data_IF_004877249259
#
_entry.id   IF_004877249259
#
_cell.length_a   1.000
_cell.length_b   1.000
_cell.length_c   1.000
_cell.angle_alpha   90.00
_cell.angle_beta   90.00
_cell.angle_gamma   90.00
#
_symmetry.space_group_name_H-M   'P 1'
#
loop_
_entity.id
_entity.type
_entity.pdbx_description
1 polymer ?
#
# COMPACT_ATOMS: atom_id res chain seq x y z
N UNK A 1 6.51 3.83 -33.38
CA UNK A 1 5.51 4.00 -32.81
C UNK A 1 5.52 2.46 -32.07
N UNK A 2 5.71 2.48 -30.66
CA UNK A 2 6.09 1.33 -29.98
C UNK A 2 5.20 1.98 -28.92
N UNK A 3 4.05 1.97 -29.03
CA UNK A 3 3.32 2.07 -27.20
C UNK A 3 3.04 0.56 -27.43
N UNK A 4 3.85 0.27 -26.34
CA UNK A 4 3.28 -0.97 -25.60
C UNK A 4 2.69 -0.65 -24.71
N UNK A 5 1.49 -1.18 -24.78
CA UNK A 5 0.14 -0.85 -24.62
C UNK A 5 -0.12 -1.95 -22.91
N UNK A 6 1.59 -1.86 -22.17
CA UNK A 6 1.32 -2.84 -20.99
C UNK A 6 -0.24 -2.47 -20.08
N UNK A 7 0.04 -3.49 -19.67
CA UNK A 7 -1.37 -3.65 -18.99
C UNK A 7 -0.86 -3.75 -17.40
N UNK A 8 -1.11 -2.76 -16.40
CA UNK A 8 -1.25 -3.13 -15.25
C UNK A 8 -2.11 -2.82 -14.46
N UNK A 9 -2.31 -3.76 -13.40
CA UNK A 9 -3.25 -3.62 -11.91
C UNK A 9 -2.50 -3.14 -10.85
N UNK A 10 -3.05 -2.10 -9.74
CA UNK A 10 -2.83 -1.99 -8.85
C UNK A 10 -3.99 -2.30 -7.74
N UNK A 11 -3.73 -3.23 -6.78
CA UNK A 11 -4.78 -4.05 -5.91
C UNK A 11 -4.01 -3.35 -4.63
N UNK A 12 -4.92 -2.57 -3.88
CA UNK A 12 -4.91 -2.08 -2.20
C UNK A 12 -4.82 -3.07 -1.74
N UNK A 13 -3.60 -3.68 -0.77
CA UNK A 13 -4.03 -4.86 0.17
C UNK A 13 -3.49 -4.38 1.51
N UNK A 14 -4.18 -3.02 1.60
CA UNK A 14 -3.87 -2.23 3.22
C UNK A 14 -4.91 -2.58 3.86
N UNK A 15 -5.16 -3.58 4.18
CA UNK A 15 -6.38 -3.53 5.34
C UNK A 15 -6.28 -3.02 6.11
N UNK A 16 -5.52 -2.42 6.95
CA UNK A 16 -5.39 -1.82 8.28
C UNK A 16 -5.76 -0.28 7.96
N UNK A 17 -5.45 0.52 6.85
CA UNK A 17 -5.72 2.02 6.48
C UNK A 17 -5.53 2.10 5.04
N UNK A 18 -6.19 1.52 4.08
CA UNK A 18 -6.42 1.87 3.36
C UNK A 18 -6.09 3.13 2.82
N UNK A 19 -6.06 3.55 1.81
CA UNK A 19 -5.74 4.87 1.04
C UNK A 19 -5.91 5.26 -0.41
N UNK A 20 -5.76 4.12 -1.28
CA UNK A 20 -5.54 4.20 -2.33
C UNK A 20 -6.71 4.86 -2.97
N UNK A 21 -7.87 4.62 -2.45
CA UNK A 21 -9.52 5.06 -3.08
C UNK A 21 -9.81 6.85 -2.73
N UNK A 22 -8.59 7.27 -2.11
CA UNK A 22 -8.66 9.03 -1.69
C UNK A 22 -7.75 9.20 -3.00
N UNK A 23 -7.05 8.90 -3.51
CA UNK A 23 -6.18 9.58 -4.76
C UNK A 23 -6.93 9.43 -5.91
N UNK A 24 -8.10 8.35 -6.27
CA UNK A 24 -8.44 8.50 -7.21
C UNK A 24 -9.80 8.76 -7.17
N UNK A 25 -10.03 9.86 -6.33
CA UNK A 25 -11.31 10.34 -5.90
C UNK A 25 -13.07 9.17 -6.01
N UNK A 26 -12.64 8.13 -5.74
CA UNK A 26 -14.03 7.08 -6.18
C UNK A 26 -14.84 7.13 -4.71
N UNK A 27 -16.43 7.52 -5.13
CA UNK A 27 -17.08 7.06 -4.21
C UNK A 27 -17.16 5.48 -3.53
N UNK A 28 -17.41 5.31 -2.33
CA UNK A 28 -17.02 3.68 -1.72
C UNK A 28 -18.82 3.44 -1.94
N UNK A 29 -19.53 4.26 -2.46
CA UNK A 29 -21.19 3.43 -2.73
C UNK A 29 -20.83 2.91 -4.36
N UNK A 30 -20.05 3.14 -5.43
CA UNK A 30 -20.39 3.19 -6.80
C UNK A 30 -19.46 2.35 -6.97
N UNK A 31 -18.70 1.32 -6.49
CA UNK A 31 -17.83 0.50 -7.02
C UNK A 31 -17.78 -0.53 -5.76
N UNK A 32 -18.26 -1.77 -5.65
CA UNK A 32 -17.30 -3.17 -5.26
C UNK A 32 -15.96 -3.07 -5.20
N UNK A 33 -15.29 -3.73 -3.47
CA UNK A 33 -14.17 -3.71 -3.63
C UNK A 33 -13.84 -4.99 -3.09
N UNK A 34 -12.33 -4.65 -2.75
CA UNK A 34 -11.57 -6.34 -2.42
C UNK A 34 -12.26 -7.25 -1.13
N UNK A 35 -13.37 -6.38 -0.22
CA UNK A 35 -13.50 -7.41 0.47
C UNK A 35 -14.86 -7.95 -0.14
N UNK A 36 -15.44 -6.93 -0.61
CA UNK A 36 -17.03 -7.22 -0.94
C UNK A 36 -16.71 -8.82 -1.85
N UNK A 37 -15.39 -8.76 -3.15
CA UNK A 37 -14.94 -10.07 -3.13
C UNK A 37 -15.04 -11.33 -2.47
N UNK A 38 -13.82 -10.52 -1.32
CA UNK A 38 -13.29 -11.89 -0.40
C UNK A 38 -14.64 -12.57 0.36
N UNK A 39 -15.45 -11.29 0.83
CA UNK A 39 -16.69 -12.21 1.95
C UNK A 39 -17.61 -12.79 0.73
N UNK A 40 -17.32 -12.90 -0.70
CA UNK A 40 -18.63 -13.38 -1.80
C UNK A 40 -19.27 -12.76 -2.46
N UNK A 41 -19.57 -11.34 -2.03
CA UNK A 41 -20.59 -10.64 -2.45
C UNK A 41 -20.62 -9.91 -3.99
N UNK A 42 -19.40 -10.01 -4.53
CA UNK A 42 -19.00 -9.67 -5.80
C UNK A 42 -17.97 -10.59 -6.53
N UNK A 43 -17.83 -10.20 -7.85
CA UNK A 43 -16.83 -10.97 -8.73
C UNK A 43 -15.58 -10.36 -8.99
N UNK A 44 -14.85 -11.12 -9.57
CA UNK A 44 -13.27 -10.28 -10.00
C UNK A 44 -13.59 -9.27 -11.01
N UNK A 45 -14.25 -9.49 -11.85
CA UNK A 45 -14.32 -8.09 -12.90
C UNK A 45 -15.29 -6.85 -12.26
N UNK A 46 -16.29 -7.39 -11.11
CA UNK A 46 -17.13 -6.17 -10.12
C UNK A 46 -15.99 -5.62 -9.75
N UNK A 47 -14.85 -5.58 -9.28
CA UNK A 47 -13.66 -4.75 -8.63
C UNK A 47 -12.82 -4.31 -9.15
N UNK A 48 -12.56 -4.42 -10.22
CA UNK A 48 -11.73 -4.20 -11.34
C UNK A 48 -12.44 -2.67 -11.86
N UNK A 49 -11.51 -1.97 -11.57
CA UNK A 49 -12.32 -0.18 -11.59
C UNK A 49 -10.85 0.36 -12.65
N UNK A 50 -11.05 0.92 -13.77
CA UNK A 50 -9.80 1.60 -14.29
C UNK A 50 -10.18 3.35 -14.02
N UNK A 51 -8.92 3.27 -13.67
CA UNK A 51 -8.45 5.14 -13.28
C UNK A 51 -8.23 5.77 -14.41
N UNK A 52 -9.20 6.94 -14.75
CA UNK A 52 -9.97 7.58 -16.60
C UNK A 52 -8.88 8.55 -16.84
N UNK A 53 -7.23 8.99 -15.24
CA UNK A 53 -6.34 9.64 -15.39
C UNK A 53 -5.06 9.02 -16.53
N UNK A 54 -5.19 7.82 -16.20
CA UNK A 54 -3.68 7.00 -16.61
C UNK A 54 -4.17 5.77 -17.13
N UNK A 55 -5.69 5.29 -17.03
CA UNK A 55 -5.71 4.13 -17.76
C UNK A 55 -5.70 2.50 -16.84
N UNK A 56 -4.99 2.57 -15.84
CA UNK A 56 -3.91 1.52 -15.04
C UNK A 56 -5.78 0.96 -14.67
N UNK A 57 -5.37 0.20 -14.16
CA UNK A 57 -6.82 -0.81 -13.20
C UNK A 57 -6.08 -0.85 -12.08
N UNK A 58 -7.73 -0.78 -11.10
CA UNK A 58 -7.44 -0.90 -9.73
C UNK A 58 -8.13 -1.75 -9.10
N UNK A 59 -7.94 -2.25 -8.16
CA UNK A 59 -9.02 -3.31 -6.86
C UNK A 59 -8.39 -2.19 -6.21
N UNK A 60 -9.41 -1.70 -5.54
CA UNK A 60 -9.95 -0.62 -4.06
C UNK A 60 -9.81 -1.26 -2.93
N UNK A 61 -9.48 -0.87 -1.64
CA UNK A 61 -9.80 -1.13 -0.31
C UNK A 61 -10.55 0.02 0.25
N UNK A 62 -11.54 -0.15 0.77
CA UNK A 62 -12.56 0.74 1.33
C UNK A 62 -12.76 0.46 2.91
N UNK A 63 -12.49 -0.89 3.27
CA UNK A 63 -12.81 -0.85 4.68
C UNK A 63 -11.13 -1.46 5.54
N UNK A 64 -11.05 -0.75 6.79
CA UNK A 64 -10.00 -1.37 7.22
C UNK A 64 -10.35 -2.70 8.17
N UNK A 65 -9.61 -3.68 8.29
CA UNK A 65 -9.88 -4.77 9.07
C UNK A 65 -8.87 -5.61 10.23
N UNK A 66 -8.89 -5.46 11.53
CA UNK A 66 -8.27 -6.18 12.51
C UNK A 66 -7.86 -7.49 11.86
N UNK A 67 -8.40 -8.57 11.18
CA UNK A 67 -7.41 -9.53 10.55
C UNK A 67 -6.92 -9.98 9.46
N UNK A 68 -6.01 -8.38 9.13
CA UNK A 68 -5.22 -8.51 7.52
C UNK A 68 -4.74 -10.11 7.07
N UNK A 69 -4.51 -10.89 8.73
CA UNK A 69 -3.19 -11.86 7.79
C UNK A 69 -4.21 -13.02 7.29
N UNK A 70 -5.97 -13.19 7.97
CA UNK A 70 -6.75 -13.94 7.39
C UNK A 70 -6.90 -13.75 5.90
N UNK A 71 -7.18 -11.86 6.08
CA UNK A 71 -7.49 -11.69 3.95
C UNK A 71 -6.67 -11.97 3.30
N UNK A 72 -4.92 -11.78 3.66
CA UNK A 72 -3.92 -11.92 3.20
C UNK A 72 -3.32 -13.42 2.58
N UNK A 73 -4.11 -14.34 3.51
CA UNK A 73 -3.99 -15.87 3.31
C UNK A 73 -5.20 -16.67 2.91
N UNK A 74 -5.97 -15.77 2.10
CA UNK A 74 -7.44 -16.13 1.57
C UNK A 74 -7.17 -16.98 0.31
N UNK A 75 -7.88 -17.56 -0.02
CA UNK A 75 -8.05 -18.54 -1.12
C UNK A 75 -8.74 -17.35 -2.36
N UNK A 76 -9.20 -16.31 -1.87
CA UNK A 76 -9.95 -15.69 -2.75
C UNK A 76 -8.65 -14.59 -3.02
N UNK A 77 -8.29 -14.32 -1.84
CA UNK A 77 -7.27 -13.41 -3.07
C UNK A 77 -5.86 -14.09 -3.59
N UNK A 78 -5.63 -15.19 -3.24
CA UNK A 78 -4.66 -16.16 -4.13
C UNK A 78 -5.60 -16.27 -5.67
N UNK A 79 -6.90 -16.29 -5.93
CA UNK A 79 -7.72 -16.65 -7.18
C UNK A 79 -7.26 -15.66 -7.93
N UNK A 80 -7.42 -14.13 -7.10
CA UNK A 80 -7.42 -12.62 -7.89
C UNK A 80 -6.40 -12.28 -8.07
N UNK A 81 -5.09 -13.13 -7.44
CA UNK A 81 -3.49 -12.88 -8.25
C UNK A 81 -3.23 -13.87 -9.67
N UNK A 82 -4.00 -15.15 -8.79
CA UNK A 82 -3.79 -15.87 -10.30
C UNK A 82 -4.41 -15.54 -11.48
N UNK A 83 -5.57 -14.49 -11.40
CA UNK A 83 -6.23 -13.85 -12.89
C UNK A 83 -5.83 -12.75 -12.76
N UNK A 84 -5.19 -12.31 -12.19
CA UNK A 84 -4.32 -10.83 -12.71
C UNK A 84 -3.15 -11.11 -13.13
N UNK A 85 -2.09 -12.87 -12.90
CA UNK A 85 -0.90 -13.13 -13.64
C UNK A 85 -1.51 -13.66 -15.05
N UNK A 86 -2.73 -13.97 -15.04
CA UNK A 86 -2.83 -14.08 -16.77
C UNK A 86 -3.50 -12.94 -17.35
N UNK A 87 -3.99 -11.65 -17.25
CA UNK A 87 -4.17 -10.55 -17.75
C UNK A 87 -3.65 -9.71 -17.66
N UNK A 88 -2.78 -9.53 -17.31
CA UNK A 88 -1.79 -8.31 -16.55
C UNK A 88 -0.51 -8.34 -16.96
N UNK A 89 0.48 -7.08 -17.33
CA UNK A 89 1.83 -7.49 -17.40
C UNK A 89 2.45 -7.25 -16.73
N UNK A 90 1.80 -6.33 -15.33
CA UNK A 90 2.70 -6.24 -13.84
C UNK A 90 1.50 -5.90 -13.35
N UNK A 91 1.71 -6.71 -11.68
CA UNK A 91 0.36 -6.79 -10.68
C UNK A 91 1.10 -5.96 -9.47
N UNK A 92 0.82 -4.34 -9.20
CA UNK A 92 1.68 -3.83 -7.87
C UNK A 92 0.57 -3.89 -7.16
N UNK A 93 1.04 -4.96 -5.92
CA UNK A 93 0.43 -4.43 -4.38
C UNK A 93 0.67 -3.10 -3.34
N UNK A 94 -0.47 -2.75 -3.43
CA UNK A 94 0.18 -1.64 -2.26
C UNK A 94 -0.43 -1.79 -0.84
N UNK A 95 0.60 -2.09 -0.24
CA UNK A 95 0.61 -2.70 0.88
C UNK A 95 0.84 -1.48 2.37
N UNK A 96 0.40 -2.00 3.68
CA UNK A 96 1.08 -1.20 4.68
C UNK A 96 2.76 -0.85 5.04
N UNK A 97 2.79 -0.19 5.84
CA UNK A 97 4.19 -0.05 5.86
C UNK A 97 5.21 -1.02 7.13
N UNK A 98 5.59 -1.64 6.63
CA UNK A 98 6.51 -2.94 6.77
C UNK A 98 6.81 -2.78 8.52
N UNK A 99 7.04 -1.53 9.18
CA UNK A 99 7.39 -0.95 10.66
C UNK A 99 6.15 -1.18 11.19
N UNK A 100 5.21 -0.77 10.81
CA UNK A 100 3.80 -1.02 11.64
C UNK A 100 3.14 -2.33 11.82
N UNK A 101 3.07 -3.33 10.22
CA UNK A 101 2.65 -4.42 10.06
C UNK A 101 3.56 -5.54 10.05
N UNK A 102 3.19 -6.18 11.18
CA UNK A 102 3.91 -8.20 10.12
C UNK A 102 3.03 -8.57 9.36
N UNK A 103 1.92 -8.34 9.38
CA UNK A 103 1.26 -8.65 7.87
C UNK A 103 1.69 -8.89 6.79
N UNK A 104 2.37 -7.75 6.27
CA UNK A 104 3.06 -7.16 5.06
C UNK A 104 4.28 -8.42 5.04
N UNK A 105 5.16 -9.15 6.18
CA UNK A 105 5.52 -10.14 5.83
C UNK A 105 5.02 -10.98 5.21
N UNK A 106 3.44 -11.24 4.77
CA UNK A 106 2.43 -12.09 4.35
C UNK A 106 2.70 -12.00 2.91
N UNK A 107 2.69 -10.83 2.71
CA UNK A 107 3.07 -10.61 1.40
C UNK A 107 4.04 -10.39 0.28
N UNK A 108 4.78 -10.40 1.03
CA UNK A 108 6.49 -11.00 0.96
C UNK A 108 6.27 -11.96 0.16
N UNK A 109 5.40 -13.06 0.45
CA UNK A 109 5.57 -13.95 0.55
C UNK A 109 4.77 -14.78 -0.82
N UNK A 110 4.14 -13.35 -1.44
CA UNK A 110 3.07 -13.89 -2.71
C UNK A 110 3.82 -13.14 -3.64
N UNK A 111 4.87 -12.02 -4.13
CA UNK A 111 5.34 -11.33 -4.86
C UNK A 111 6.46 -11.83 -5.41
N UNK A 112 6.89 -11.60 -6.25
CA UNK A 112 8.03 -12.00 -7.58
C UNK A 112 8.80 -11.19 -6.69
N UNK A 113 9.08 -10.11 -6.65
CA UNK A 113 10.11 -8.84 -6.25
C UNK A 113 9.44 -7.69 -5.14
N UNK A 114 9.69 -6.99 -4.19
CA UNK A 114 9.33 -6.32 -3.40
C UNK A 114 10.50 -4.79 -3.71
N UNK A 115 10.00 -3.68 -3.35
CA UNK A 115 10.02 -2.37 -3.55
C UNK A 115 9.98 -1.40 -1.91
N UNK A 116 10.99 -1.10 -1.68
CA UNK A 116 10.62 -0.04 -0.26
C UNK A 116 10.03 1.35 -0.88
N UNK A 117 9.21 2.32 -0.48
CA UNK A 117 9.20 3.78 -0.38
C UNK A 117 9.46 4.28 0.68
N UNK A 118 10.40 5.17 1.26
CA UNK A 118 10.98 5.88 1.77
C UNK A 118 10.61 7.50 1.59
N UNK A 119 10.02 7.68 2.33
CA UNK A 119 9.61 9.24 2.55
C UNK A 119 11.09 10.15 2.96
N UNK A 120 11.50 10.87 2.91
CA UNK A 120 12.40 11.65 3.24
C UNK A 120 12.02 12.27 4.43
N UNK A 121 13.02 12.75 5.73
CA UNK A 121 12.72 13.29 6.93
C UNK A 121 11.64 12.57 7.37
N UNK A 122 10.93 11.51 7.51
CA UNK A 122 9.65 10.66 8.10
C UNK A 122 10.56 9.89 8.96
N UNK A 123 11.12 8.82 8.57
CA UNK A 123 11.67 7.64 8.71
C UNK A 123 12.98 7.39 9.53
N UNK A 124 13.05 6.87 10.25
CA UNK A 124 14.55 6.81 11.05
C UNK A 124 15.49 6.13 10.25
N UNK A 125 16.81 6.39 10.05
CA UNK A 125 17.52 5.35 9.37
C UNK A 125 17.52 4.15 10.12
N UNK A 126 17.30 3.79 11.42
CA UNK A 126 17.70 2.79 11.85
C UNK A 126 16.51 2.02 11.35
N UNK A 127 14.97 2.03 11.41
CA UNK A 127 14.06 1.60 11.04
C UNK A 127 13.87 1.15 9.49
N UNK A 128 14.44 2.20 8.57
CA UNK A 128 15.11 1.52 7.48
C UNK A 128 15.93 0.45 7.14
N UNK A 129 16.79 0.63 8.06
CA UNK A 129 17.97 -0.83 8.19
C UNK A 129 16.73 -2.06 8.47
N UNK A 130 16.31 -1.77 9.61
CA UNK A 130 15.76 -2.95 9.86
C UNK A 130 14.60 -3.50 8.79
N UNK A 131 13.38 -2.52 8.31
CA UNK A 131 13.25 -3.06 7.38
C UNK A 131 13.27 -3.56 6.17
N UNK A 132 14.70 -3.30 5.93
CA UNK A 132 15.37 -3.68 4.21
C UNK A 132 16.05 -5.31 4.71
N UNK A 133 16.17 -5.12 6.48
CA UNK A 133 16.63 -6.47 6.52
C UNK A 133 15.36 -7.32 6.71
N UNK A 134 14.83 -7.31 7.35
CA UNK A 134 13.17 -8.12 7.52
C UNK A 134 12.91 -8.51 5.89
N UNK A 135 12.97 -7.36 4.61
CA UNK A 135 12.55 -7.86 3.80
C UNK A 135 13.53 -9.01 2.82
N UNK A 136 15.09 -8.57 3.05
CA UNK A 136 15.88 -9.26 2.75
C UNK A 136 15.68 -11.02 3.11
N UNK A 137 15.26 -11.33 4.59
CA UNK A 137 15.05 -12.65 4.81
C UNK A 137 13.90 -12.79 4.77
N UNK A 138 13.26 -12.85 3.60
CA UNK A 138 11.94 -13.11 2.79
C UNK A 138 12.22 -13.89 1.82
N UNK A 139 11.38 -14.36 0.77
CA UNK A 139 11.69 -15.29 -0.25
C UNK A 139 11.53 -14.21 -1.45
N UNK A 140 10.80 -12.86 -1.40
CA UNK A 140 10.90 -11.84 -1.99
C UNK A 140 12.04 -11.20 -2.81
N UNK A 141 12.65 -10.81 -3.93
CA UNK A 141 13.57 -10.38 -4.25
C UNK A 141 13.72 -8.75 -4.44
N UNK A 142 14.67 -8.34 -3.43
CA UNK A 142 14.25 -7.03 -2.71
C UNK A 142 15.10 -6.39 -3.95
N UNK A 143 14.25 -5.24 -4.98
CA UNK A 143 14.88 -4.30 -5.78
C UNK A 143 15.62 -3.24 -5.11
N UNK A 144 14.83 -2.84 -4.14
CA UNK A 144 15.59 -1.47 -3.88
C UNK A 144 14.34 -0.38 -2.83
N UNK A 145 15.16 0.50 -3.18
CA UNK A 145 14.06 1.92 -2.67
C UNK A 145 13.97 2.75 -3.56
N UNK A 146 12.46 3.85 -2.97
CA UNK A 146 11.94 4.74 -3.48
C UNK A 146 12.17 5.97 -2.57
N UNK A 147 13.35 6.91 -3.04
CA UNK A 147 12.79 8.41 -2.00
C UNK A 147 11.64 8.93 -2.45
N UNK A 148 10.78 9.38 -1.77
CA UNK A 148 9.48 10.08 -1.86
C UNK A 148 10.15 11.05 -1.24
N UNK A 149 9.06 12.46 -1.80
CA UNK A 149 9.09 13.67 -1.07
C UNK A 149 10.49 14.44 -1.03
N UNK A 150 11.71 14.17 -1.87
CA UNK A 150 12.74 14.73 -2.08
C UNK A 150 12.39 16.29 -1.96
N UNK A 151 13.45 16.49 -0.77
CA UNK A 151 13.68 18.25 -1.16
C UNK A 151 15.03 18.52 -1.13
N UNK A 152 15.20 19.24 -1.68
CA UNK A 152 16.57 19.90 -2.28
C UNK A 152 17.31 20.65 -1.15
N UNK A 153 17.95 19.94 0.32
CA UNK A 153 18.59 20.68 0.94
C UNK A 153 19.74 21.71 -0.07
N UNK A 154 19.77 22.92 -0.15
CA UNK A 154 20.77 23.81 -0.09
C UNK A 154 21.77 23.49 1.00
N UNK A 155 22.77 22.55 0.68
CA UNK A 155 24.00 22.19 1.49
C UNK A 155 25.14 23.61 1.77
N UNK A 156 24.45 25.12 1.53
CA UNK A 156 25.11 26.46 1.98
C UNK A 156 25.10 26.77 3.42
N UNK A 157 24.47 25.97 4.42
CA UNK A 157 24.76 26.10 5.89
C UNK A 157 25.13 24.95 6.36
N UNK A 158 26.92 24.98 6.06
CA UNK A 158 27.35 24.21 6.86
C UNK A 158 27.94 25.08 7.83
N UNK A 159 27.43 24.78 9.17
CA UNK A 159 27.82 25.83 10.40
C UNK A 159 26.66 24.69 11.67
N UNK A 160 25.84 24.59 11.45
CA UNK A 160 24.98 24.26 12.70
C UNK A 160 24.48 22.75 12.95
N UNK A 161 24.56 22.24 13.57
CA UNK A 161 24.21 20.95 13.84
C UNK A 161 22.51 20.71 14.49
N UNK A 162 22.00 20.34 13.27
CA UNK A 162 20.37 20.43 12.94
C UNK A 162 20.55 18.79 13.31
N UNK A 163 20.71 18.06 14.68
CA UNK A 163 19.93 16.81 14.67
C UNK A 163 18.24 17.32 14.97
N UNK A 164 17.12 17.27 13.86
CA UNK A 164 16.27 17.47 13.39
C UNK A 164 15.44 16.07 13.96
N UNK A 165 15.61 15.78 15.52
CA UNK A 165 14.60 14.67 15.73
C UNK A 165 13.04 14.72 15.60
N UNK A 166 12.54 14.56 14.59
CA UNK A 166 11.26 14.39 14.36
C UNK A 166 10.76 13.53 14.81
N UNK A 167 9.69 14.14 16.20
CA UNK A 167 9.27 12.98 17.09
C UNK A 167 8.15 12.29 16.25
N UNK A 168 7.88 11.34 16.69
CA UNK A 168 6.97 10.17 16.32
C UNK A 168 5.50 10.58 17.08
N UNK A 169 4.98 11.78 17.26
CA UNK A 169 4.02 11.68 18.23
C UNK A 169 3.02 11.97 17.17
N UNK A 170 3.00 12.06 16.33
CA UNK A 170 1.37 12.31 15.12
C UNK A 170 0.89 11.07 14.85
N UNK A 171 1.55 9.69 14.97
CA UNK A 171 0.57 8.25 14.73
C UNK A 171 -0.58 7.93 15.62
N UNK A 172 -1.27 9.13 16.01
CA UNK A 172 -2.40 8.84 16.82
C UNK A 172 -3.54 8.77 15.89
N UNK A 173 -3.66 7.00 16.25
CA UNK A 173 -5.15 6.12 15.39
C UNK A 173 -5.93 6.76 16.40
N UNK A 174 -6.91 7.82 15.32
CA UNK A 174 -8.01 8.80 15.39
C UNK A 174 -9.24 7.84 15.57
N UNK A 175 -8.84 7.67 17.20
CA UNK A 175 -10.45 7.19 17.60
C UNK A 175 -11.33 8.90 17.42
N UNK A 176 -12.23 8.02 16.86
CA UNK A 176 -13.31 9.00 16.38
C UNK A 176 -14.30 8.57 17.31
N UNK A 177 -14.73 9.15 18.46
CA UNK A 177 -15.23 9.08 19.45
C UNK A 177 -16.59 9.53 18.87
N UNK A 178 -18.07 9.31 18.36
CA UNK A 178 -19.13 9.93 18.32
C UNK A 178 -19.27 11.27 20.05
N UNK A 179 -19.23 12.34 19.04
CA UNK A 179 -19.73 13.26 19.88
C UNK A 179 -22.05 12.99 19.96
N UNK A 180 -21.83 12.14 20.84
CA UNK A 180 -23.42 12.50 21.79
C UNK A 180 -24.08 13.66 21.92
N UNK A 181 -25.03 13.99 21.36
CA UNK A 181 -25.81 15.02 21.91
C UNK A 181 -26.19 15.18 23.01
N UNK A 182 -25.92 16.03 23.51
CA UNK A 182 -26.66 17.12 24.89
C UNK A 182 -26.96 18.48 24.56
N UNK A 183 -28.37 18.57 24.53
CA UNK A 183 -29.23 19.93 25.11
C UNK A 183 -30.05 20.41 24.01
#
# INVERSE_FOLDING_TARGET
MCSSDLKVLIIDVDFRKPALYKIVERDRASVPDIISYIDGSSEIEDIICKYARTGVDMVMNFGSRRDSASFIRSEKLKELLDYADQHYDYVILDSSPIIVSTDVQLTLDIVDCSLIVIRQDFVRITDINTAINDIKEGDANYLGYVLNDYREFNMHVAGENVYGYGSYENYEYGNTESAEEQG
#
